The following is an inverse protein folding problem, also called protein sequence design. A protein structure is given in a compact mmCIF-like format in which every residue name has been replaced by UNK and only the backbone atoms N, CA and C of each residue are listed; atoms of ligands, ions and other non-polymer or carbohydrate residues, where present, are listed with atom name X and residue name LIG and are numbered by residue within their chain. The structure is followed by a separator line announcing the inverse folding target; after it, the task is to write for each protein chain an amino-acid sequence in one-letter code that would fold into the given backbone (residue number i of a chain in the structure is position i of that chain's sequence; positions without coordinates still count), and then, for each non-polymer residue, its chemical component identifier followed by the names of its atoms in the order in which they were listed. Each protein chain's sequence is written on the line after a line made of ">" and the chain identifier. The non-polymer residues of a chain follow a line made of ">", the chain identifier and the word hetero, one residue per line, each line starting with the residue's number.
data_IF_007254646569
#
_entry.id   IF_007254646569
#
_cell.length_a   1.000
_cell.length_b   1.000
_cell.length_c   1.000
_cell.angle_alpha   90.00
_cell.angle_beta   90.00
_cell.angle_gamma   90.00
#
_symmetry.space_group_name_H-M   'P 1'
#
loop_
_entity.id
_entity.type
_entity.pdbx_description
1 polymer ?
#
# COMPACT_ATOMS: atom_id res chain seq x y z
N UNK A 1 3.35 1.79 -25.99
CA UNK A 1 2.98 0.02 -26.02
C UNK A 1 2.64 -0.53 -24.60
N UNK A 2 1.28 -0.98 -24.09
CA UNK A 2 0.91 -1.60 -22.96
C UNK A 2 2.19 -2.29 -22.27
N UNK A 3 2.81 -3.31 -23.30
CA UNK A 3 4.19 -4.28 -23.14
C UNK A 3 4.68 -3.14 -22.52
N UNK A 4 5.03 -2.11 -22.90
CA UNK A 4 6.47 -1.43 -22.30
C UNK A 4 6.12 -1.07 -20.38
N UNK A 5 5.00 -0.76 -20.22
CA UNK A 5 3.81 -0.30 -18.77
C UNK A 5 4.23 -1.88 -18.36
N UNK A 6 3.95 -3.07 -18.89
CA UNK A 6 4.18 -4.26 -18.24
C UNK A 6 5.40 -4.37 -17.65
N UNK A 7 6.20 -4.16 -19.08
CA UNK A 7 7.83 -4.80 -18.72
C UNK A 7 8.13 -3.80 -17.76
N UNK A 8 8.17 -2.58 -17.66
CA UNK A 8 8.93 -1.40 -16.82
C UNK A 8 8.67 -2.33 -15.22
N UNK A 9 6.94 -2.39 -14.99
CA UNK A 9 6.60 -2.92 -13.71
C UNK A 9 7.42 -4.42 -13.42
N UNK A 10 7.70 -5.09 -14.10
CA UNK A 10 8.11 -6.47 -14.33
C UNK A 10 9.32 -6.37 -13.47
N UNK A 11 10.30 -5.18 -14.49
CA UNK A 11 12.02 -5.48 -14.52
C UNK A 11 12.12 -4.11 -13.09
N UNK A 12 11.16 -3.23 -12.37
CA UNK A 12 11.15 -2.57 -10.93
C UNK A 12 10.92 -3.78 -9.78
N UNK A 13 10.25 -4.73 -10.57
CA UNK A 13 9.75 -5.78 -9.39
C UNK A 13 11.02 -6.47 -8.96
N UNK A 14 11.67 -7.03 -10.11
CA UNK A 14 12.57 -8.04 -10.33
C UNK A 14 14.23 -7.74 -9.25
N UNK A 15 14.10 -5.97 -9.76
CA UNK A 15 15.07 -5.15 -9.00
C UNK A 15 14.89 -5.09 -7.66
N UNK A 16 13.68 -4.65 -7.44
CA UNK A 16 13.53 -4.39 -5.95
C UNK A 16 13.50 -6.17 -5.18
N UNK A 17 13.76 -6.66 -5.69
CA UNK A 17 14.08 -8.44 -5.12
C UNK A 17 15.37 -8.11 -4.96
N UNK A 18 16.32 -8.01 -6.03
CA UNK A 18 17.72 -8.26 -5.52
C UNK A 18 18.35 -6.74 -4.58
N UNK A 19 17.84 -5.80 -4.46
CA UNK A 19 18.18 -4.94 -3.62
C UNK A 19 17.25 -4.95 -2.16
N UNK A 20 18.33 -5.61 -1.22
CA UNK A 20 17.32 -5.46 0.22
C UNK A 20 16.62 -4.02 0.83
N UNK A 21 16.07 -3.49 0.66
CA UNK A 21 15.62 -2.28 1.62
C UNK A 21 15.64 -2.70 2.87
N UNK A 22 15.64 -1.86 3.58
CA UNK A 22 15.69 -1.66 5.36
C UNK A 22 14.00 -1.68 5.42
N UNK A 23 13.71 -2.69 6.09
CA UNK A 23 12.43 -2.62 6.85
C UNK A 23 11.48 -1.46 7.47
N UNK A 24 13.00 -0.30 8.16
CA UNK A 24 12.40 0.72 8.93
C UNK A 24 12.17 1.77 7.78
N UNK A 25 12.70 1.69 6.36
CA UNK A 25 12.45 2.37 5.54
C UNK A 25 10.95 1.96 4.99
N UNK A 26 9.96 0.78 4.46
CA UNK A 26 9.25 0.30 4.08
C UNK A 26 8.09 0.92 5.21
N UNK A 27 8.62 0.90 6.54
CA UNK A 27 7.71 0.91 7.69
C UNK A 27 7.04 2.52 7.76
N UNK A 28 8.08 3.43 7.58
CA UNK A 28 7.97 4.90 7.20
C UNK A 28 7.28 5.30 6.35
N UNK A 29 7.32 4.66 4.81
CA UNK A 29 6.79 4.84 3.33
C UNK A 29 5.30 4.58 3.91
N UNK A 30 5.22 2.83 4.33
CA UNK A 30 3.73 2.37 4.96
C UNK A 30 3.00 3.93 5.28
N UNK A 31 3.58 3.89 6.33
CA UNK A 31 3.17 5.43 7.45
C UNK A 31 2.71 6.12 6.28
N UNK A 32 3.72 6.88 5.72
CA UNK A 32 3.33 7.99 4.87
C UNK A 32 2.14 7.47 3.76
N UNK A 33 1.85 6.51 3.35
CA UNK A 33 0.54 5.91 2.19
C UNK A 33 -0.53 6.07 3.26
N UNK A 34 -0.33 5.70 4.24
CA UNK A 34 -1.56 5.88 4.88
C UNK A 34 -2.08 7.16 5.71
N UNK A 35 -1.08 7.99 5.52
CA UNK A 35 -1.26 9.44 6.23
C UNK A 35 -1.88 10.21 4.59
N UNK A 36 -1.04 9.94 3.70
CA UNK A 36 -1.84 10.48 2.42
C UNK A 36 -3.80 9.70 1.95
N UNK A 37 -3.26 8.88 2.29
CA UNK A 37 -4.86 8.31 1.85
C UNK A 37 -5.95 9.38 2.80
N UNK A 38 -5.43 9.37 4.08
CA UNK A 38 -6.36 9.72 4.84
C UNK A 38 -6.39 11.47 4.71
N UNK A 39 -5.55 12.18 4.06
CA UNK A 39 -5.52 13.63 3.77
C UNK A 39 -6.25 13.53 2.54
N UNK A 40 -6.48 12.42 1.20
CA UNK A 40 -6.84 12.66 0.28
C UNK A 40 -8.65 12.38 0.97
N UNK A 41 -8.31 11.73 2.05
CA UNK A 41 -9.84 11.49 1.96
C UNK A 41 -10.76 12.97 2.95
N UNK A 42 -10.30 13.36 3.74
CA UNK A 42 -10.39 14.69 3.73
C UNK A 42 -10.82 16.02 3.00
N UNK A 43 -9.36 16.05 2.47
CA UNK A 43 -9.76 16.63 0.78
C UNK A 43 -11.13 16.15 0.45
N UNK A 44 -11.45 15.35 0.36
CA UNK A 44 -12.71 14.76 -0.61
C UNK A 44 -13.82 15.16 0.07
N UNK A 45 -13.84 14.82 1.32
CA UNK A 45 -14.87 15.60 2.28
C UNK A 45 -15.47 16.48 2.10
N UNK A 46 -13.89 17.43 1.92
CA UNK A 46 -14.48 19.20 2.53
C UNK A 46 -14.34 20.15 1.04
N UNK A 47 -14.05 19.30 -0.46
CA UNK A 47 -14.60 19.59 -2.07
C UNK A 47 -15.64 19.20 -2.44
N UNK A 48 -16.14 20.74 -2.56
CA UNK A 48 -17.76 21.24 -2.41
C UNK A 48 -18.04 20.63 -4.05
N UNK A 49 -16.67 21.65 -5.06
CA UNK A 49 -16.57 21.58 -6.55
C UNK A 49 -15.91 20.51 -7.32
N UNK A 50 -16.94 20.01 -8.59
CA UNK A 50 -16.10 18.99 -9.52
C UNK A 50 -14.91 19.66 -10.42
N UNK A 51 -14.29 20.77 -9.82
CA UNK A 51 -13.08 21.80 -11.08
C UNK A 51 -12.08 21.22 -10.28
N UNK A 52 -11.40 20.40 -8.82
CA UNK A 52 -10.70 19.69 -8.40
C UNK A 52 -10.48 18.13 -9.06
N UNK A 53 -11.05 17.99 -9.92
CA UNK A 53 -11.22 16.41 -10.15
C UNK A 53 -9.84 16.09 -11.31
N UNK A 54 -9.92 17.37 -12.24
CA UNK A 54 -8.68 17.26 -13.19
C UNK A 54 -7.42 16.87 -12.58
N UNK A 55 -6.65 16.91 -11.44
CA UNK A 55 -5.95 16.54 -10.79
C UNK A 55 -6.18 15.69 -10.40
N UNK A 56 -6.99 15.31 -9.37
CA UNK A 56 -7.43 13.96 -8.64
C UNK A 56 -6.73 12.43 -9.63
N UNK A 57 -7.16 12.39 -10.77
CA UNK A 57 -6.69 10.82 -11.78
C UNK A 57 -5.14 11.09 -11.53
N UNK A 58 -4.31 12.16 -11.87
CA UNK A 58 -3.11 11.91 -11.85
C UNK A 58 -2.48 11.55 -10.59
N UNK A 59 -2.93 12.11 -9.14
CA UNK A 59 -2.67 11.81 -8.19
C UNK A 59 -3.39 10.56 -7.45
N UNK A 60 -4.45 9.89 -7.80
CA UNK A 60 -4.40 8.72 -7.92
C UNK A 60 -3.73 7.67 -8.75
N UNK A 61 -3.55 7.94 -9.13
CA UNK A 61 -2.66 6.97 -10.44
C UNK A 61 -1.07 7.48 -9.45
N UNK A 62 -0.45 8.09 -9.35
CA UNK A 62 0.99 8.10 -8.33
C UNK A 62 0.61 7.06 -7.62
N UNK A 63 -0.50 7.23 -6.54
CA UNK A 63 -0.81 6.39 -5.28
C UNK A 63 -1.02 5.16 -5.64
N UNK A 64 -1.05 5.07 -6.70
CA UNK A 64 -1.77 3.62 -7.22
C UNK A 64 -0.48 3.12 -7.39
N UNK A 65 0.27 3.54 -7.71
CA UNK A 65 2.17 3.09 -8.24
C UNK A 65 2.24 3.27 -7.57
N UNK A 66 2.70 4.08 -6.55
CA UNK A 66 3.13 4.09 -4.93
C UNK A 66 2.96 3.00 -3.71
N UNK A 67 1.60 2.38 -3.73
CA UNK A 67 0.81 1.65 -3.44
C UNK A 67 1.29 -0.27 -3.90
N UNK A 68 1.98 -0.09 -5.02
CA UNK A 68 2.01 -1.77 -6.12
C UNK A 68 3.62 -1.67 -5.59
N UNK A 69 4.10 -0.71 -5.47
CA UNK A 69 5.41 -0.61 -5.03
C UNK A 69 6.11 -1.10 -3.64
N UNK A 70 4.91 -0.40 -2.87
CA UNK A 70 5.14 -0.55 -1.31
C UNK A 70 4.58 -2.71 -1.18
N UNK A 71 3.63 -2.84 -1.88
CA UNK A 71 2.98 -4.15 -1.50
C UNK A 71 4.30 -5.11 -2.00
N UNK A 72 4.67 -4.87 -2.93
CA UNK A 72 5.89 -6.04 -3.64
C UNK A 72 7.04 -5.84 -2.70
N UNK A 73 7.29 -4.55 -2.22
CA UNK A 73 8.90 -4.66 -1.52
C UNK A 73 8.27 -4.90 0.10
N UNK A 74 6.92 -4.93 0.42
CA UNK A 74 6.68 -5.20 2.06
C UNK A 74 6.34 -7.00 1.39
N UNK A 75 6.22 -7.54 0.69
CA UNK A 75 5.60 -9.02 0.15
C UNK A 75 7.12 -9.50 0.05
N UNK A 76 7.58 -8.89 -0.48
CA UNK A 76 9.33 -9.62 -0.33
C UNK A 76 9.71 -9.05 1.03
N UNK A 77 10.09 -8.65 1.74
CA UNK A 77 10.18 -8.46 3.41
C UNK A 77 9.52 -9.78 3.85
N UNK A 78 8.28 -9.72 3.90
CA UNK A 78 7.83 -10.82 4.79
C UNK A 78 8.02 -12.01 4.65
N UNK A 79 8.28 -12.66 3.05
CA UNK A 79 8.67 -13.57 2.12
C UNK A 79 10.02 -14.09 2.51
N UNK A 80 10.94 -13.25 2.44
CA UNK A 80 12.10 -13.48 2.40
C UNK A 80 13.03 -13.05 3.71
N UNK A 81 12.47 -12.22 4.86
CA UNK A 81 12.66 -12.08 6.13
C UNK A 81 12.23 -12.26 7.20
N UNK A 82 11.31 -12.58 6.59
CA UNK A 82 10.28 -12.96 8.22
C UNK A 82 9.50 -11.74 8.77
N UNK A 83 9.86 -10.62 8.36
CA UNK A 83 10.28 -9.65 8.79
C UNK A 83 8.97 -8.42 8.59
N UNK A 84 7.73 -8.04 8.69
CA UNK A 84 6.50 -7.10 7.95
C UNK A 84 6.97 -5.51 8.46
N UNK A 85 7.77 -5.04 9.50
CA UNK A 85 7.60 -3.49 9.91
C UNK A 85 6.22 -3.47 10.85
N UNK A 86 6.96 -2.75 11.48
CA UNK A 86 5.84 -2.33 13.17
C UNK A 86 4.51 -1.92 12.63
N UNK A 87 4.56 -0.84 12.07
CA UNK A 87 3.29 -0.86 11.22
C UNK A 87 2.08 -1.91 10.94
N UNK A 88 2.24 -2.71 10.50
CA UNK A 88 1.96 -4.46 9.56
C UNK A 88 1.79 -5.15 10.76
N UNK A 89 2.32 -5.11 11.65
CA UNK A 89 2.31 -6.26 12.67
C UNK A 89 1.15 -5.35 13.77
N UNK A 90 1.24 -4.25 14.02
CA UNK A 90 0.20 -3.48 14.48
C UNK A 90 -1.17 -3.74 13.96
N UNK A 91 -1.43 -3.34 12.59
CA UNK A 91 -2.49 -3.26 11.98
C UNK A 91 -2.96 -5.22 12.07
N UNK A 92 -2.01 -5.96 12.48
CA UNK A 92 -2.20 -7.29 11.69
C UNK A 92 -2.88 -7.88 13.04
N UNK A 93 -2.49 -7.57 14.40
CA UNK A 93 -2.68 -7.56 15.84
C UNK A 93 -4.12 -6.66 16.04
N UNK A 94 -4.46 -5.47 15.65
CA UNK A 94 -5.82 -4.47 15.27
C UNK A 94 -6.75 -5.56 14.92
N UNK A 95 -6.63 -6.22 13.82
CA UNK A 95 -7.62 -6.90 12.82
C UNK A 95 -7.85 -8.10 13.37
N UNK A 96 -6.86 -8.77 13.82
CA UNK A 96 -7.25 -10.11 14.68
C UNK A 96 -7.99 -9.85 16.18
N UNK A 97 -7.66 -8.99 17.29
CA UNK A 97 -7.96 -8.39 17.88
C UNK A 97 -7.47 -9.87 19.15
N UNK A 98 -6.80 -10.70 19.10
CA UNK A 98 -6.72 -11.91 19.63
C UNK A 98 -7.28 -12.86 18.77
N UNK A 99 -8.41 -13.17 18.32
CA UNK A 99 -9.05 -14.59 17.72
C UNK A 99 -9.08 -14.12 16.14
N UNK A 100 -8.30 -15.22 15.85
CA UNK A 100 -7.90 -15.13 14.02
C UNK A 100 -9.44 -15.44 13.09
N UNK A 101 -10.44 -16.00 14.12
CA UNK A 101 -11.42 -16.04 13.64
C UNK A 101 -12.11 -14.51 13.03
N UNK A 102 -12.27 -13.74 14.08
CA UNK A 102 -12.41 -12.56 13.99
C UNK A 102 -11.56 -11.69 12.66
N UNK A 103 -10.31 -11.85 12.67
CA UNK A 103 -9.91 -11.24 11.64
C UNK A 103 -10.35 -12.28 10.21
N UNK A 104 -10.31 -13.22 10.25
CA UNK A 104 -11.04 -14.19 9.02
C UNK A 104 -12.28 -13.65 8.52
N UNK A 105 -13.36 -12.88 9.22
CA UNK A 105 -14.69 -12.69 9.02
C UNK A 105 -14.64 -10.85 8.73
N UNK A 106 -13.88 -10.29 9.65
CA UNK A 106 -13.82 -8.92 8.64
C UNK A 106 -13.07 -9.24 7.47
N UNK A 107 -11.62 -10.04 6.90
CA UNK A 107 -11.19 -10.14 5.67
C UNK A 107 -12.51 -10.61 4.69
N UNK A 108 -13.17 -11.21 4.89
CA UNK A 108 -14.31 -11.88 3.86
C UNK A 108 -15.37 -10.36 3.44
N UNK A 109 -15.74 -10.09 5.04
CA UNK A 109 -16.69 -8.93 4.43
C UNK A 109 -16.12 -7.85 3.78
N UNK A 110 -15.17 -7.43 3.57
CA UNK A 110 -14.61 -6.35 2.76
C UNK A 110 -13.71 -6.82 1.56
N UNK A 111 -13.89 -8.02 1.36
CA UNK A 111 -13.14 -8.45 0.23
C UNK A 111 -14.34 -9.00 -0.72
N UNK A 112 -15.69 -9.46 0.10
CA UNK A 112 -17.24 -9.98 -0.59
C UNK A 112 -17.74 -8.59 -1.14
#
# INVERSE_FOLDING_TARGET
>A
SPDLMVALMLLLAVAMMVMPIPVVVVDALIGFNMGLAILLMMVALYVSTPLDFSSLPGVILISTVFRLALTVATTRLILAEGEAGSIIHTFGDFVISGNIVVGFVIFLVVTM
#
